data_IF_789466412926
#
_entry.id   IF_789466412926
#
_cell.length_a   1.000
_cell.length_b   1.000
_cell.length_c   1.000
_cell.angle_alpha   90.00
_cell.angle_beta   90.00
_cell.angle_gamma   90.00
#
_symmetry.space_group_name_H-M   'P 1'
#
loop_
_entity.id
_entity.type
_entity.pdbx_description
1 polymer ?
#
# COMPACT_ATOMS: atom_id res chain seq x y z
N UNK A 1 3.47 8.06 19.08
CA UNK A 1 4.22 8.45 17.44
C UNK A 1 5.32 8.40 17.11
N UNK A 2 5.87 7.52 16.08
CA UNK A 2 6.84 6.80 15.65
C UNK A 2 7.11 8.08 14.52
N UNK A 3 8.27 8.80 14.56
CA UNK A 3 9.12 9.55 13.94
C UNK A 3 10.00 8.64 12.76
N UNK A 4 10.27 9.05 11.36
CA UNK A 4 10.87 8.28 10.52
C UNK A 4 11.72 9.49 9.87
N UNK A 5 13.17 9.21 10.15
CA UNK A 5 13.81 9.83 8.66
C UNK A 5 13.71 10.10 7.90
N UNK A 6 14.20 10.97 6.50
CA UNK A 6 14.10 11.00 5.08
C UNK A 6 14.21 9.56 4.34
N UNK A 7 16.01 9.09 5.07
CA UNK A 7 16.30 7.56 4.48
C UNK A 7 15.51 6.44 5.24
N UNK A 8 14.54 6.91 5.86
CA UNK A 8 14.14 5.30 6.35
C UNK A 8 12.81 5.63 5.41
N UNK A 9 12.41 6.58 5.63
CA UNK A 9 10.95 6.61 4.72
C UNK A 9 11.18 6.18 3.48
N UNK A 10 12.67 6.57 2.60
CA UNK A 10 12.90 6.32 1.45
C UNK A 10 12.71 4.70 1.27
N UNK A 11 13.60 4.31 2.33
CA UNK A 11 14.00 2.48 2.30
C UNK A 11 12.40 1.96 2.48
N UNK A 12 11.56 2.18 3.19
CA UNK A 12 10.51 1.22 3.34
C UNK A 12 9.70 1.82 2.36
N UNK A 13 9.33 2.74 2.09
CA UNK A 13 8.57 2.92 0.48
C UNK A 13 9.26 2.07 -0.30
N UNK A 14 10.84 2.51 -0.72
CA UNK A 14 11.41 1.76 -1.67
C UNK A 14 10.88 0.00 -1.81
N UNK A 15 10.78 -0.41 -0.59
CA UNK A 15 10.53 -1.99 -0.54
C UNK A 15 9.18 -2.20 -0.26
N UNK A 16 8.30 -1.06 -0.70
CA UNK A 16 7.10 -1.35 -0.76
C UNK A 16 6.94 -1.35 -2.28
N UNK A 17 7.39 -0.75 -3.01
CA UNK A 17 7.25 -0.49 -4.60
C UNK A 17 8.11 -1.75 -5.09
N UNK A 18 8.95 -2.11 -4.96
CA UNK A 18 10.12 -3.41 -5.08
C UNK A 18 8.67 -3.89 -4.83
N UNK A 19 8.20 -4.43 -3.67
CA UNK A 19 7.11 -5.46 -3.29
C UNK A 19 5.90 -5.83 -4.33
N UNK A 20 5.96 -4.51 -4.90
CA UNK A 20 4.25 -4.15 -5.78
C UNK A 20 4.86 -4.56 -7.26
N UNK A 21 6.10 -4.38 -7.42
CA UNK A 21 6.58 -4.75 -8.88
C UNK A 21 6.60 -6.38 -8.85
N UNK A 22 7.19 -6.80 -7.85
CA UNK A 22 7.29 -8.42 -8.03
C UNK A 22 6.58 -8.91 -8.13
N UNK A 23 5.52 -8.84 -7.36
CA UNK A 23 4.21 -9.55 -6.86
C UNK A 23 2.91 -9.44 -7.44
N UNK A 24 2.63 -8.15 -7.64
CA UNK A 24 1.06 -7.31 -7.59
C UNK A 24 0.93 -8.34 -8.92
N UNK A 25 -0.82 -8.61 -8.47
CA UNK A 25 -1.16 -10.15 -8.95
C UNK A 25 -2.42 -9.30 -10.12
N UNK A 26 -2.75 -8.34 -9.19
CA UNK A 26 -3.91 -6.95 -10.40
C UNK A 26 -3.65 -5.90 -10.39
N UNK A 27 -4.28 -4.87 -10.96
CA UNK A 27 -4.41 -3.35 -11.26
C UNK A 27 -4.91 -3.16 -10.21
N UNK A 28 -4.49 -1.56 -9.31
CA UNK A 28 -3.52 -1.05 -9.79
C UNK A 28 -2.90 -1.88 -8.43
N UNK A 29 -0.98 -1.95 -8.98
CA UNK A 29 -0.10 -2.33 -8.74
C UNK A 29 0.37 -1.80 -6.96
N UNK A 30 -0.26 -2.24 -6.05
CA UNK A 30 0.24 -1.98 -4.53
C UNK A 30 0.72 -2.66 -3.55
N UNK A 31 1.45 -2.33 -2.88
CA UNK A 31 3.06 -2.92 -2.07
C UNK A 31 2.85 -1.90 -0.57
N UNK A 32 2.99 -2.91 0.29
CA UNK A 32 2.78 -2.33 1.51
C UNK A 32 3.37 -3.06 2.48
N UNK A 33 4.45 -2.45 3.74
CA UNK A 33 5.01 -2.92 4.70
C UNK A 33 4.32 -2.65 5.72
N UNK A 34 4.47 -3.61 7.00
CA UNK A 34 4.09 -2.94 8.72
C UNK A 34 5.77 -2.93 9.31
N UNK A 35 6.14 -1.44 9.63
CA UNK A 35 7.22 -1.44 10.69
C UNK A 35 7.26 -1.59 11.97
N UNK A 36 8.03 -1.91 12.79
CA UNK A 36 7.59 -1.58 14.16
C UNK A 36 9.22 -1.57 14.51
N UNK A 37 9.30 -0.84 15.53
CA UNK A 37 11.28 -0.71 16.14
C UNK A 37 11.86 -0.53 14.99
N UNK A 38 11.93 -0.12 13.49
CA UNK A 38 13.19 0.50 12.80
C UNK A 38 13.30 -1.46 12.10
N UNK A 39 11.70 -2.31 12.32
CA UNK A 39 12.25 -3.87 11.72
C UNK A 39 10.92 -3.85 10.40
N UNK A 40 10.65 -4.50 9.50
CA UNK A 40 9.59 -4.92 8.26
C UNK A 40 9.28 -6.10 9.56
N UNK A 41 8.18 -6.21 10.06
CA UNK A 41 7.47 -7.20 10.53
C UNK A 41 5.67 -7.73 9.86
N UNK A 42 5.60 -7.10 8.55
CA UNK A 42 5.10 -7.51 7.94
C UNK A 42 4.77 -7.25 6.57
N UNK A 43 4.20 -7.99 5.53
CA UNK A 43 5.00 -7.15 3.99
C UNK A 43 3.25 -7.41 3.17
N UNK A 44 3.03 -6.74 2.27
CA UNK A 44 1.69 -7.69 1.47
C UNK A 44 2.12 -6.26 -0.37
N UNK A 45 1.23 -6.92 -0.85
CA UNK A 45 0.77 -6.52 -2.27
C UNK A 45 -0.69 -6.79 -2.66
N UNK A 46 -0.86 -6.31 -3.78
CA UNK A 46 -2.49 -6.38 -4.14
C UNK A 46 -2.66 -7.89 -5.00
N UNK A 47 -3.27 -8.51 -4.10
CA UNK A 47 -3.36 -10.30 -4.92
C UNK A 47 -4.63 -10.45 -4.56
N UNK A 48 -4.81 -11.97 -4.44
CA UNK A 48 -6.30 -12.41 -4.30
C UNK A 48 -6.31 -13.28 -2.69
N UNK A 49 -7.65 -13.35 -1.81
CA UNK A 49 -7.79 -13.83 -1.13
C UNK A 49 -7.64 -15.58 -1.30
N UNK A 50 -7.04 -16.10 -0.24
CA UNK A 50 -6.57 -17.79 -0.97
C UNK A 50 -7.57 -18.59 -1.23
N UNK A 51 -7.31 -19.58 -2.07
CA UNK A 51 -8.40 -19.87 -3.14
C UNK A 51 -9.64 -19.46 -3.64
N UNK A 52 -9.47 -18.27 -3.70
CA UNK A 52 -10.52 -16.98 -4.74
C UNK A 52 -9.70 -16.42 -5.44
N UNK A 53 -11.03 -15.94 -6.26
CA UNK A 53 -9.95 -14.68 -7.33
C UNK A 53 -11.02 -13.80 -6.66
N UNK A 54 -11.07 -13.51 -5.72
CA UNK A 54 -11.67 -12.30 -4.81
C UNK A 54 -10.15 -11.32 -4.82
N UNK A 55 -10.81 -9.59 -4.69
CA UNK A 55 -9.05 -9.00 -4.88
C UNK A 55 -8.56 -9.03 -3.01
N UNK A 56 -7.65 -8.85 -2.98
CA UNK A 56 -7.19 -8.46 -0.98
C UNK A 56 -5.96 -7.44 -1.90
N UNK A 57 -6.47 -6.32 -0.73
CA UNK A 57 -5.59 -5.29 -1.22
C UNK A 57 -3.78 -5.35 0.13
N UNK A 58 -3.04 -4.82 -0.26
CA UNK A 58 -1.74 -5.00 -0.36
C UNK A 58 -1.57 -4.42 1.32
N UNK A 59 -2.36 -3.32 1.86
CA UNK A 59 -2.64 -3.33 3.40
C UNK A 59 -3.08 -4.22 3.86
N UNK A 60 -3.80 -4.79 4.34
CA UNK A 60 -4.56 -5.42 4.69
C UNK A 60 -3.62 -7.18 4.73
N UNK A 61 -2.87 -7.29 3.47
CA UNK A 61 -2.52 -8.35 3.49
C UNK A 61 -0.87 -8.49 4.36
N UNK A 62 -0.66 -7.17 4.57
CA UNK A 62 1.02 -6.56 5.59
C UNK A 62 -0.08 -6.49 6.70
N UNK A 63 -0.98 -5.84 7.11
CA UNK A 63 -1.35 -6.45 8.70
C UNK A 63 -1.66 -7.73 8.88
N UNK A 64 -2.61 -8.26 8.51
CA UNK A 64 -2.25 -9.93 8.72
C UNK A 64 -1.12 -10.85 8.77
N UNK A 65 -0.28 -9.98 7.83
CA UNK A 65 1.02 -11.32 7.76
C UNK A 65 2.22 -10.65 9.36
N UNK A 66 2.00 -9.33 9.73
CA UNK A 66 2.35 -9.06 10.93
C UNK A 66 1.32 -9.16 12.29
N UNK A 67 0.26 -9.78 12.20
CA UNK A 67 -0.31 -10.33 12.88
C UNK A 67 -0.88 -9.31 14.31
N UNK A 68 -0.11 -9.47 15.70
CA UNK A 68 -0.09 -8.98 17.26
C UNK A 68 1.04 -7.85 16.76
N UNK A 69 1.76 -7.97 16.23
CA UNK A 69 3.30 -6.75 16.08
C UNK A 69 2.20 -5.79 15.15
N UNK A 70 1.48 -5.46 14.21
CA UNK A 70 0.51 -4.54 14.04
C UNK A 70 0.51 -3.59 14.73
N UNK A 71 -0.23 -3.36 16.01
CA UNK A 71 -0.53 -2.72 17.42
C UNK A 71 0.48 -1.19 17.41
N UNK A 72 0.13 -0.25 17.53
CA UNK A 72 1.75 0.41 17.61
C UNK A 72 2.62 0.79 16.44
N UNK A 73 2.58 0.06 15.47
CA UNK A 73 3.42 0.02 14.13
C UNK A 73 3.25 0.99 13.00
N UNK A 74 3.85 1.34 12.05
CA UNK A 74 3.83 2.43 11.01
C UNK A 74 3.59 1.28 9.63
N UNK A 75 2.24 1.58 9.37
CA UNK A 75 2.14 0.91 7.89
C UNK A 75 2.98 2.24 6.70
N UNK A 76 3.51 1.49 6.10
CA UNK A 76 3.56 1.95 4.66
C UNK A 76 3.10 1.59 3.43
N UNK A 77 3.15 2.34 2.39
CA UNK A 77 1.51 1.54 1.34
C UNK A 77 2.28 2.66 0.22
N UNK A 78 2.42 2.10 -0.83
CA UNK A 78 2.60 2.78 -2.28
C UNK A 78 1.42 4.16 -2.77
N UNK A 79 -0.07 3.39 -2.39
CA UNK A 79 -0.95 4.18 -2.52
C UNK A 79 -2.00 4.40 -1.80
N UNK A 80 -2.25 5.72 -1.40
CA UNK A 80 -3.53 5.86 -0.41
C UNK A 80 -4.50 4.92 -0.20
N UNK A 81 -4.73 4.89 0.92
CA UNK A 81 -5.36 3.36 1.52
C UNK A 81 -6.86 3.85 1.55
N UNK A 82 -7.71 2.88 1.03
CA UNK A 82 -9.26 2.59 -0.07
C UNK A 82 -10.04 3.48 1.73
N UNK A 83 -11.08 4.16 1.58
CA UNK A 83 -12.01 4.49 1.85
C UNK A 83 -13.41 4.04 2.06
N UNK A 84 -13.46 3.40 0.83
CA UNK A 84 -15.66 2.62 0.98
C UNK A 84 -14.80 1.08 0.14
N UNK A 85 -15.96 0.05 0.53
CA UNK A 85 -15.69 -1.50 -0.36
C UNK A 85 -16.66 -0.55 -1.42
N UNK A 86 -15.79 -1.43 -2.75
CA UNK A 86 -15.89 -1.45 -4.28
C UNK A 86 -17.20 -2.85 -4.20
N UNK A 87 -17.27 -2.64 -5.30
CA UNK A 87 -18.69 -3.94 -5.57
C UNK A 87 -18.04 -5.43 -5.93
N UNK A 88 -16.44 -5.10 -6.40
CA UNK A 88 -15.50 -6.33 -6.15
C UNK A 88 -15.23 -6.83 -4.76
N UNK A 89 -14.97 -6.23 -3.66
CA UNK A 89 -14.68 -6.27 -2.60
C UNK A 89 -15.58 -6.85 -1.12
N UNK A 90 -15.23 -7.68 -1.07
CA UNK A 90 -15.86 -8.23 0.31
C UNK A 90 -15.64 -7.72 1.33
N UNK A 91 -14.04 -7.31 1.72
CA UNK A 91 -13.46 -6.94 2.78
C UNK A 91 -13.80 -5.45 3.16
N UNK A 92 -14.23 -5.29 4.47
CA UNK A 92 -14.01 -3.21 5.04
C UNK A 92 -12.85 -2.64 3.97
N UNK A 93 -12.77 -1.46 4.77
CA UNK A 93 -12.32 -0.52 3.50
C UNK A 93 -11.02 -0.55 4.66
N UNK A 94 -9.60 -0.18 3.40
CA UNK A 94 -8.14 -0.37 4.24
C UNK A 94 -8.17 0.28 5.19
N UNK A 95 -8.84 1.89 5.00
CA UNK A 95 -8.56 3.11 6.18
C UNK A 95 -9.25 2.54 7.54
N UNK A 96 -10.45 1.90 7.20
CA UNK A 96 -11.00 1.30 8.93
C UNK A 96 -10.00 0.00 9.48
N UNK A 97 -9.56 -0.65 8.75
CA UNK A 97 -8.84 -2.22 8.95
C UNK A 97 -7.87 -1.54 9.47
N UNK A 98 -6.89 -0.69 9.04
CA UNK A 98 -5.86 -0.07 9.53
C UNK A 98 -6.40 0.49 11.03
N UNK A 99 -7.37 1.34 11.45
CA UNK A 99 -7.55 2.20 12.64
C UNK A 99 -8.02 0.57 12.88
N UNK A 100 -8.45 -0.77 13.15
CA UNK A 100 -8.60 -1.83 14.01
C UNK A 100 -8.19 -2.31 14.15
N UNK A 101 -6.62 -2.28 13.45
CA UNK A 101 -5.53 -3.07 13.81
C UNK A 101 -4.08 -2.39 14.82
N UNK A 102 -4.65 -0.85 14.90
CA UNK A 102 -3.92 -0.10 15.83
C UNK A 102 -2.67 0.41 15.50
N UNK A 103 -3.14 0.89 14.09
CA UNK A 103 -1.51 1.40 13.86
C UNK A 103 -1.72 3.15 13.97
N UNK A 104 -0.51 3.25 14.51
CA UNK A 104 -0.20 4.66 14.96
C UNK A 104 0.41 5.54 13.86
N UNK A 105 0.99 5.34 12.82
CA UNK A 105 1.20 6.13 11.65
C UNK A 105 1.49 5.30 10.21
N UNK A 106 0.83 6.21 9.07
CA UNK A 106 0.16 5.60 7.92
C UNK A 106 1.56 6.50 7.01
N UNK A 107 2.28 5.88 6.39
CA UNK A 107 3.65 6.98 5.52
C UNK A 107 2.60 6.42 4.11
N UNK A 108 2.54 6.88 3.22
CA UNK A 108 1.75 6.26 1.54
C UNK A 108 2.70 7.16 0.75
N UNK A 109 2.67 6.79 -0.46
CA UNK A 109 3.56 7.61 -1.86
C UNK A 109 2.27 7.88 -2.66
N UNK A 110 1.77 7.28 -3.60
CA UNK A 110 0.91 8.19 -4.59
C UNK A 110 -0.50 8.56 -4.11
N UNK A 111 -1.10 9.55 -4.29
CA UNK A 111 -2.85 9.79 -4.34
C UNK A 111 -3.55 8.93 -5.19
N UNK A 112 -4.77 8.62 -4.88
CA UNK A 112 -5.82 7.09 -5.60
C UNK A 112 -6.14 8.41 -6.57
N UNK A 113 -6.06 8.66 -7.67
CA UNK A 113 -6.38 9.82 -8.67
C UNK A 113 -7.71 8.90 -9.44
N UNK A 114 -7.41 7.58 -9.72
CA UNK A 114 -7.95 6.91 -10.72
C UNK A 114 -9.47 5.96 -10.08
N UNK A 115 -9.75 6.23 -8.47
CA UNK A 115 -10.86 5.52 -8.75
C UNK A 115 -12.25 6.07 -8.71
N UNK A 116 -13.07 5.69 -9.22
CA UNK A 116 -14.54 6.19 -9.88
C UNK A 116 -15.21 6.16 -7.88
N UNK A 117 -15.35 7.75 -7.76
CA UNK A 117 -16.31 7.95 -6.65
C UNK A 117 -15.43 8.15 -5.57
N UNK A 118 -13.71 8.02 -5.48
CA UNK A 118 -12.69 8.38 -4.51
C UNK A 118 -12.94 9.71 -4.73
N UNK A 119 -12.33 10.74 -3.37
CA UNK A 119 -12.00 11.93 -3.62
C UNK A 119 -10.62 12.09 -2.94
N UNK A 120 -9.37 11.82 -3.98
CA UNK A 120 -8.19 12.37 -3.25
C UNK A 120 -7.79 12.86 -2.05
N UNK A 121 -7.13 12.29 -0.80
CA UNK A 121 -6.79 12.61 0.42
C UNK A 121 -8.47 12.08 1.32
N UNK A 122 -9.49 11.40 0.57
CA UNK A 122 -10.34 11.37 1.31
C UNK A 122 -9.75 10.25 2.37
N UNK A 123 -9.20 9.29 2.29
CA UNK A 123 -8.20 8.02 3.20
C UNK A 123 -7.38 8.64 3.82
N UNK A 124 -7.08 10.13 3.88
CA UNK A 124 -6.11 10.81 4.50
C UNK A 124 -6.80 10.69 5.85
N UNK A 125 -7.65 11.82 5.26
CA UNK A 125 -9.12 12.69 5.83
C UNK A 125 -10.03 11.14 7.44
N UNK A 126 -10.03 10.31 6.72
CA UNK A 126 -10.25 8.66 7.43
C UNK A 126 -9.42 8.58 8.50
N UNK A 127 -8.31 8.36 7.77
CA UNK A 127 -7.35 7.61 8.95
C UNK A 127 -6.81 8.90 10.29
N UNK A 128 -6.78 10.30 9.91
CA UNK A 128 -6.80 10.76 10.81
C UNK A 128 -7.94 11.29 11.73
N UNK A 129 -9.36 10.82 11.32
CA UNK A 129 -10.58 10.63 12.04
C UNK A 129 -10.26 10.00 13.29
N UNK A 130 -9.60 8.43 13.04
CA UNK A 130 -9.47 7.63 14.16
C UNK A 130 -7.66 8.16 14.80
N UNK A 131 -7.58 9.01 14.43
CA UNK A 131 -6.24 9.53 15.50
C UNK A 131 -4.85 8.71 14.71
N UNK A 132 -4.85 8.69 14.02
CA UNK A 132 -3.52 7.95 13.25
C UNK A 132 -2.77 9.23 12.16
N UNK A 133 -1.96 9.08 12.44
CA UNK A 133 -0.50 9.60 11.96
C UNK A 133 -0.42 9.92 10.60
N UNK A 134 -0.85 10.89 9.49
CA UNK A 134 -0.63 10.31 8.18
C UNK A 134 0.50 11.28 7.47
N UNK A 135 1.50 10.67 6.72
CA UNK A 135 2.55 11.33 5.48
C UNK A 135 2.61 10.76 4.19
N UNK A 136 2.33 12.10 3.77
CA UNK A 136 3.02 12.00 2.31
C UNK A 136 4.58 11.86 1.91
N UNK A 137 4.56 10.58 1.26
CA UNK A 137 6.55 10.38 0.80
C UNK A 137 6.61 10.15 -0.87
N UNK A 138 6.04 12.01 -1.45
CA UNK A 138 6.32 11.92 -2.89
C UNK A 138 7.31 11.72 -3.69
N UNK A 139 8.52 11.47 -2.74
CA UNK A 139 9.62 11.36 -3.83
C UNK A 139 9.56 10.18 -4.18
N UNK A 140 9.29 8.87 -4.61
CA UNK A 140 9.08 8.37 -5.08
C UNK A 140 8.22 8.51 -6.47
N UNK A 141 7.38 9.25 -6.42
CA UNK A 141 5.87 9.40 -7.00
C UNK A 141 6.11 8.84 -8.25
N UNK A 142 7.78 10.06 -9.29
CA UNK A 142 7.62 9.34 -10.59
C UNK A 142 7.90 7.87 -10.69
N UNK A 143 8.90 7.38 -10.09
CA UNK A 143 9.09 5.90 -9.99
C UNK A 143 7.57 4.78 -10.24
N UNK A 144 7.07 5.27 -9.33
CA UNK A 144 5.82 4.47 -8.79
C UNK A 144 4.64 4.44 -9.99
N UNK A 145 4.82 5.89 -10.63
CA UNK A 145 3.79 6.39 -11.42
C UNK A 145 4.40 5.45 -12.90
N UNK A 146 6.02 5.47 -13.04
CA UNK A 146 6.13 4.60 -14.41
C UNK A 146 5.60 3.18 -14.43
N UNK A 147 6.14 2.48 -13.10
CA UNK A 147 6.14 1.05 -13.04
C UNK A 147 4.57 0.71 -12.12
N UNK A 148 4.01 1.15 -11.54
CA UNK A 148 3.03 0.85 -11.08
C UNK A 148 1.76 1.37 -11.55
N UNK A 149 1.70 2.59 -11.83
CA UNK A 149 0.07 3.05 -12.43
C UNK A 149 0.03 2.49 -13.63
N UNK A 150 0.53 1.50 -14.58
CA UNK A 150 0.54 0.99 -16.01
C UNK A 150 -0.64 -0.36 -15.26
N UNK A 151 -1.85 -0.73 -16.40
CA UNK A 151 -2.60 -1.40 -16.16
C UNK A 151 -1.50 -2.96 -16.17
N UNK A 152 -1.46 -4.21 -16.13
CA UNK A 152 -0.70 -5.55 -16.33
C UNK A 152 -1.10 -5.70 -17.33
N UNK A 153 -2.02 -5.15 -18.43
CA UNK A 153 -1.80 -5.98 -19.91
C UNK A 153 -1.45 -4.71 -20.65
N UNK A 154 -0.69 -3.71 -20.00
CA UNK A 154 -0.16 -2.71 -20.97
C UNK A 154 1.40 -3.66 -21.16
N UNK A 155 1.86 -4.06 -22.29
CA UNK A 155 2.93 -5.19 -22.64
C UNK A 155 4.05 -4.44 -22.95
N UNK A 156 3.61 -2.81 -23.10
CA UNK A 156 5.26 -2.10 -23.48
C UNK A 156 6.48 -2.23 -21.65
N UNK A 157 5.63 -2.17 -20.45
CA UNK A 157 6.38 -2.48 -19.78
C UNK A 157 7.23 -4.33 -19.76
N UNK A 158 6.39 -4.86 -19.74
CA UNK A 158 6.99 -6.77 -20.11
C UNK A 158 7.57 -6.59 -20.92
N UNK A 159 8.02 -6.20 -21.97
CA UNK A 159 8.90 -5.86 -23.34
C UNK A 159 10.41 -5.56 -23.09
N UNK A 160 10.50 -4.62 -22.33
CA UNK A 160 11.66 -4.16 -22.02
C UNK A 160 13.26 -4.83 -21.67
N UNK A 161 12.83 -6.24 -20.96
CA UNK A 161 14.08 -6.60 -20.16
C UNK A 161 14.11 -7.86 -20.52
N UNK A 162 13.74 -8.61 -21.13
CA UNK A 162 14.24 -10.22 -21.40
C UNK A 162 14.69 -10.35 -22.64
N UNK A 163 15.35 -9.21 -23.20
CA UNK A 163 16.12 -9.48 -24.01
C UNK A 163 17.64 -8.24 -23.46
N UNK A 164 18.00 -8.41 -22.38
CA UNK A 164 19.07 -7.69 -21.78
C UNK A 164 19.78 -8.88 -21.16
N UNK A 165 20.24 -9.77 -21.53
CA UNK A 165 21.40 -11.04 -20.80
C UNK A 165 22.43 -10.58 -21.49
#
# INVERSE_FOLDING_TARGET
MITFTDEEMHYFMGECAYIAMQNAQYWPKVGAVVVKKGSVVGRGYSGHIDGTRLPLHAERMALDDAGRQAKGAALFTTLEPCTKISQNQLLGSCCDYIAEQGIDTVVFGMLDEHSHGFCPGEGIAKLQSHGIYVVQYAKLNTLMEEKLSKPLTDRTVVRKWVNRR
#
